data_IF_725645001182
#
_entry.id   IF_725645001182
#
_cell.length_a   1.000
_cell.length_b   1.000
_cell.length_c   1.000
_cell.angle_alpha   90.00
_cell.angle_beta   90.00
_cell.angle_gamma   90.00
#
_symmetry.space_group_name_H-M   'P 1'
#
loop_
_entity.id
_entity.type
_entity.pdbx_description
1 polymer ?
#
# COMPACT_ATOMS: atom_id res chain seq x y z
N UNK A 1 24.54 -15.33 6.62
CA UNK A 1 23.67 -14.80 5.44
C UNK A 1 23.60 -15.55 4.48
N UNK A 2 22.02 -16.49 3.87
CA UNK A 2 21.94 -17.54 3.10
C UNK A 2 22.20 -16.96 1.59
N UNK A 3 22.85 -16.92 0.50
CA UNK A 3 22.96 -16.75 -0.78
C UNK A 3 21.81 -16.85 -1.43
N UNK A 4 20.73 -17.68 -1.06
CA UNK A 4 19.78 -17.88 -1.72
C UNK A 4 18.68 -18.39 -0.88
N UNK A 5 17.77 -16.84 -0.39
CA UNK A 5 16.47 -16.95 0.17
C UNK A 5 14.93 -17.42 -0.66
N UNK A 6 14.29 -18.08 0.50
CA UNK A 6 13.25 -18.95 -0.01
C UNK A 6 12.00 -18.10 -0.83
N UNK A 7 11.77 -18.68 -1.69
CA UNK A 7 10.29 -18.45 -2.05
C UNK A 7 9.50 -18.47 -1.58
N UNK A 8 7.92 -17.54 -1.34
CA UNK A 8 6.87 -18.28 -0.72
C UNK A 8 6.42 -19.75 -0.82
N UNK A 9 6.66 -20.45 -2.26
CA UNK A 9 6.04 -21.58 -3.16
C UNK A 9 7.48 -22.66 -1.38
N UNK A 10 8.39 -22.54 -1.42
CA UNK A 10 9.53 -23.21 -0.71
C UNK A 10 9.49 -23.07 0.38
N UNK A 11 8.35 -21.89 0.99
CA UNK A 11 8.60 -21.54 2.64
C UNK A 11 7.20 -23.01 2.68
N UNK A 12 6.42 -22.92 2.08
CA UNK A 12 4.84 -23.53 2.13
C UNK A 12 5.27 -24.90 2.00
N UNK A 13 6.32 -25.56 1.39
CA UNK A 13 6.32 -26.73 0.91
C UNK A 13 7.49 -27.30 1.85
N UNK A 14 7.96 -26.20 2.58
CA UNK A 14 8.97 -26.97 3.58
C UNK A 14 8.02 -27.09 5.05
N UNK A 15 7.42 -26.33 5.51
CA UNK A 15 6.33 -26.04 5.98
C UNK A 15 5.22 -27.91 6.08
N UNK A 16 5.14 -27.80 5.15
CA UNK A 16 4.02 -28.73 4.65
C UNK A 16 5.01 -30.16 5.05
N UNK A 17 6.50 -30.28 4.06
CA UNK A 17 7.42 -31.73 5.17
C UNK A 17 7.61 -31.81 6.76
N UNK A 18 7.66 -30.45 7.08
CA UNK A 18 7.41 -30.57 8.68
C UNK A 18 5.75 -31.13 9.49
N UNK A 19 5.50 -30.45 9.01
CA UNK A 19 3.75 -30.69 9.69
C UNK A 19 2.84 -31.20 8.88
N UNK A 20 2.72 -31.95 7.94
CA UNK A 20 1.91 -33.21 6.97
C UNK A 20 1.24 -32.21 6.42
N UNK A 21 1.16 -31.14 6.05
CA UNK A 21 0.16 -30.00 5.65
C UNK A 21 0.78 -28.47 5.47
N UNK A 22 0.22 -27.94 4.21
CA UNK A 22 0.57 -26.49 4.59
C UNK A 22 -0.10 -25.76 4.87
N UNK A 23 -0.33 -24.75 6.35
CA UNK A 23 -1.10 -23.75 6.83
C UNK A 23 -1.81 -23.08 5.62
N UNK A 24 -2.96 -22.95 5.63
CA UNK A 24 -3.61 -22.20 4.72
C UNK A 24 -3.51 -20.69 5.04
N UNK A 25 -2.72 -20.22 6.28
CA UNK A 25 -2.24 -18.20 6.49
C UNK A 25 -0.58 -18.61 6.28
N UNK A 26 -0.07 -19.27 5.45
CA UNK A 26 1.92 -19.31 5.72
C UNK A 26 1.95 -17.83 5.28
N UNK A 27 1.46 -17.42 4.06
CA UNK A 27 1.62 -15.94 3.94
C UNK A 27 1.31 -14.53 4.61
N UNK A 28 0.16 -15.02 5.84
CA UNK A 28 -0.14 -14.17 7.00
C UNK A 28 1.04 -14.47 7.63
N UNK A 29 1.33 -15.46 8.28
CA UNK A 29 2.43 -16.14 9.34
C UNK A 29 3.48 -15.40 8.90
N UNK A 30 4.30 -15.12 7.58
CA UNK A 30 5.57 -14.54 7.09
C UNK A 30 5.54 -13.22 7.20
N UNK A 31 4.67 -12.22 6.96
CA UNK A 31 3.76 -10.87 7.16
C UNK A 31 3.68 -10.68 8.68
N UNK A 32 3.18 -11.40 9.69
CA UNK A 32 3.30 -11.04 10.73
C UNK A 32 4.73 -11.61 11.32
N UNK A 33 5.60 -12.55 11.30
CA UNK A 33 7.03 -12.33 11.22
C UNK A 33 8.48 -11.37 11.31
N UNK A 34 7.59 -10.30 9.80
CA UNK A 34 8.37 -8.52 9.71
C UNK A 34 7.73 -7.95 11.13
N UNK A 35 6.96 -8.25 11.78
CA UNK A 35 6.70 -7.57 13.55
C UNK A 35 8.08 -7.77 14.41
N UNK A 36 8.89 -8.76 14.14
CA UNK A 36 10.09 -9.19 14.81
C UNK A 36 11.17 -9.11 13.89
N UNK A 37 11.28 -9.37 12.26
CA UNK A 37 12.30 -8.97 11.80
C UNK A 37 12.43 -8.72 10.03
N UNK A 38 13.57 -8.45 10.01
CA UNK A 38 13.89 -7.50 8.39
C UNK A 38 13.48 -8.24 7.88
N UNK A 39 12.73 -8.68 6.86
CA UNK A 39 12.30 -9.58 6.19
C UNK A 39 11.37 -9.54 4.66
N UNK A 40 12.85 -8.35 3.77
CA UNK A 40 12.42 -7.92 2.64
C UNK A 40 11.74 -8.93 1.55
N UNK A 41 10.86 -9.01 0.90
CA UNK A 41 10.73 -9.60 -0.50
C UNK A 41 11.82 -9.09 -1.79
N UNK A 42 12.14 -9.48 -2.43
CA UNK A 42 12.83 -9.61 -3.33
C UNK A 42 12.79 -10.13 -4.53
N UNK A 43 11.61 -9.01 -5.59
CA UNK A 43 11.46 -10.08 -6.87
C UNK A 43 12.53 -10.55 -7.27
N UNK A 44 12.36 -11.86 -7.65
CA UNK A 44 13.00 -12.44 -8.41
C UNK A 44 12.44 -13.23 -10.01
N UNK A 45 12.45 -12.78 -10.90
CA UNK A 45 11.76 -12.92 -12.01
C UNK A 45 10.13 -12.61 -12.14
N UNK A 46 9.36 -13.78 -11.78
CA UNK A 46 8.04 -14.18 -11.51
C UNK A 46 7.61 -13.89 -9.85
N UNK A 47 8.51 -14.44 -9.09
CA UNK A 47 8.61 -15.26 -7.91
C UNK A 47 9.03 -13.77 -6.88
N UNK A 48 8.84 -13.82 -5.57
CA UNK A 48 9.30 -13.20 -4.49
C UNK A 48 10.45 -14.12 -3.69
N UNK A 49 11.33 -13.82 -3.37
CA UNK A 49 12.72 -14.26 -2.18
C UNK A 49 12.34 -13.43 -1.16
N UNK A 50 12.15 -14.48 0.13
CA UNK A 50 12.22 -13.70 1.31
C UNK A 50 13.47 -13.57 2.04
N UNK A 51 14.60 -12.70 2.14
CA UNK A 51 15.67 -12.56 2.73
C UNK A 51 15.40 -12.11 4.44
N UNK A 52 15.70 -13.48 5.39
CA UNK A 52 15.70 -12.86 6.57
C UNK A 52 16.87 -11.92 6.67
N UNK A 53 17.48 -10.45 6.79
CA UNK A 53 18.72 -9.54 6.73
C UNK A 53 18.87 -9.70 8.41
N UNK A 54 17.70 -9.62 9.50
CA UNK A 54 17.93 -9.35 11.05
C UNK A 54 16.60 -9.41 11.56
N UNK A 55 17.19 -8.62 13.10
CA UNK A 55 15.52 -8.24 13.62
C UNK A 55 15.42 -6.80 13.26
N UNK A 56 13.86 -6.77 13.00
CA UNK A 56 13.04 -5.70 12.83
C UNK A 56 13.97 -4.23 13.61
N UNK A 57 14.91 -3.18 13.18
CA UNK A 57 15.14 -2.19 13.78
C UNK A 57 13.78 -1.51 14.66
N UNK A 58 12.95 -1.37 14.08
CA UNK A 58 11.49 -0.47 13.83
C UNK A 58 10.75 -0.74 15.14
N UNK A 59 10.74 -1.95 15.26
CA UNK A 59 10.20 -2.43 16.86
C UNK A 59 10.97 -2.50 17.94
N UNK A 60 12.10 -2.32 18.02
CA UNK A 60 12.95 -2.01 19.08
C UNK A 60 13.22 -0.35 19.16
N UNK A 61 12.99 0.18 18.00
CA UNK A 61 12.04 1.76 18.23
C UNK A 61 10.79 2.58 18.17
N UNK A 62 9.69 1.21 18.47
CA UNK A 62 8.50 1.42 19.14
C UNK A 62 7.55 1.49 18.18
N UNK A 63 7.80 1.54 16.33
CA UNK A 63 7.10 1.73 15.84
C UNK A 63 5.54 0.16 15.54
N UNK A 64 5.17 -0.28 16.62
CA UNK A 64 4.30 -1.11 16.57
C UNK A 64 3.45 -1.20 17.96
N UNK A 65 3.90 -0.33 18.73
CA UNK A 65 3.11 0.33 19.67
C UNK A 65 1.13 0.35 19.48
N UNK A 66 0.95 -0.15 20.14
CA UNK A 66 -0.59 0.53 20.64
C UNK A 66 -0.91 1.54 20.63
N UNK A 67 -1.67 2.15 19.36
CA UNK A 67 -2.01 3.99 19.32
C UNK A 67 -2.05 4.42 21.15
N UNK A 68 -1.27 5.50 20.89
CA UNK A 68 -2.08 6.29 22.46
C UNK A 68 -3.41 6.45 22.47
N UNK A 69 -3.82 6.52 23.74
CA UNK A 69 -5.45 7.30 23.60
C UNK A 69 -5.66 8.30 23.50
N UNK A 70 -4.75 8.83 23.70
CA UNK A 70 -4.80 10.58 23.00
C UNK A 70 -5.10 10.43 21.15
N UNK A 71 -4.33 9.91 20.93
CA UNK A 71 -3.95 9.75 19.18
C UNK A 71 -5.61 8.98 18.97
N UNK A 72 -5.98 7.65 19.64
CA UNK A 72 -6.62 7.54 19.46
C UNK A 72 -8.22 8.05 19.68
N UNK A 73 -8.18 8.95 20.78
CA UNK A 73 -9.23 9.39 21.05
C UNK A 73 -9.88 11.20 19.65
N UNK A 74 -8.21 11.55 19.64
CA UNK A 74 -8.32 12.30 18.15
C UNK A 74 -9.15 11.48 16.54
N UNK A 75 -8.62 10.54 16.75
CA UNK A 75 -8.92 10.49 15.33
C UNK A 75 -10.16 9.79 15.09
N UNK A 76 -11.16 9.28 16.06
CA UNK A 76 -12.43 9.17 16.52
C UNK A 76 -13.15 9.97 16.65
N UNK A 77 -12.65 11.16 17.16
CA UNK A 77 -13.35 12.43 17.40
C UNK A 77 -14.64 13.17 16.34
N UNK A 78 -14.35 12.65 14.83
CA UNK A 78 -15.77 13.25 14.12
C UNK A 78 -17.17 12.28 14.09
N UNK A 79 -16.97 11.19 14.75
CA UNK A 79 -17.83 10.11 15.26
C UNK A 79 -18.74 9.84 13.88
N UNK A 80 -17.65 9.62 12.99
CA UNK A 80 -18.27 8.88 11.54
C UNK A 80 -17.25 8.16 10.86
N UNK A 81 -17.61 7.02 9.99
CA UNK A 81 -16.80 6.46 9.38
C UNK A 81 -16.87 7.43 7.99
N UNK A 82 -14.87 7.75 7.99
CA UNK A 82 -14.78 8.49 6.43
C UNK A 82 -14.83 7.59 5.55
N UNK A 83 -15.48 6.33 5.14
CA UNK A 83 -15.85 5.48 4.15
C UNK A 83 -17.09 5.95 3.74
N UNK A 84 -18.05 5.51 4.21
CA UNK A 84 -19.34 5.54 3.80
C UNK A 84 -20.67 6.43 5.32
N UNK A 85 -19.48 7.26 5.80
CA UNK A 85 -20.40 8.42 6.42
C UNK A 85 -21.43 7.83 7.67
N UNK A 86 -21.56 6.56 7.59
CA UNK A 86 -22.41 6.09 9.21
C UNK A 86 -21.70 6.66 10.22
N UNK A 87 -22.47 6.67 11.35
CA UNK A 87 -22.35 7.32 12.61
C UNK A 87 -22.79 6.10 13.40
N UNK A 88 -22.10 6.28 14.96
CA UNK A 88 -22.71 5.45 15.98
C UNK A 88 -23.70 5.26 16.26
N UNK A 89 -24.64 6.14 16.59
CA UNK A 89 -25.72 7.01 17.12
C UNK A 89 -27.01 6.80 15.91
N UNK A 90 -26.91 7.00 14.80
CA UNK A 90 -27.42 6.69 13.56
C UNK A 90 -27.44 5.72 13.23
N UNK A 91 -26.85 4.76 13.13
CA UNK A 91 -26.53 3.60 12.33
C UNK A 91 -26.27 2.37 13.08
N UNK A 92 -26.00 2.52 14.28
CA UNK A 92 -25.49 1.60 15.46
C UNK A 92 -23.81 0.58 15.14
N UNK A 93 -23.14 1.38 14.66
CA UNK A 93 -21.90 1.11 14.19
C UNK A 93 -20.80 1.55 15.25
N UNK A 94 -20.07 0.26 14.92
CA UNK A 94 -18.61 0.71 16.26
C UNK A 94 -17.59 1.03 15.12
N UNK A 95 -16.90 2.27 15.25
CA UNK A 95 -15.71 3.19 14.86
C UNK A 95 -14.71 2.36 15.21
N UNK A 96 -13.64 2.31 14.36
CA UNK A 96 -11.85 1.46 14.66
C UNK A 96 -10.95 3.39 13.80
N UNK A 97 -10.41 2.81 14.77
CA UNK A 97 -8.96 3.75 13.96
C UNK A 97 -8.37 2.55 12.45
N UNK A 98 -8.17 3.55 12.06
CA UNK A 98 -7.57 2.66 10.51
C UNK A 98 -6.30 3.54 9.77
N UNK A 99 -5.60 2.61 9.29
CA UNK A 99 -4.68 3.47 8.39
C UNK A 99 -4.88 3.43 7.24
N UNK A 100 -4.61 4.59 6.60
CA UNK A 100 -5.09 5.03 5.06
C UNK A 100 -4.19 3.94 4.23
N UNK A 101 -2.70 4.28 4.14
CA UNK A 101 -1.77 2.93 3.76
C UNK A 101 -1.61 2.59 4.98
N UNK A 102 -1.49 0.93 4.64
CA UNK A 102 -1.49 -0.44 5.74
C UNK A 102 -0.22 -0.45 6.22
N UNK A 103 -0.12 -0.63 7.38
CA UNK A 103 1.36 -0.51 7.96
C UNK A 103 2.35 -1.47 7.58
N UNK A 104 1.62 -2.78 7.03
CA UNK A 104 2.08 -3.52 6.06
C UNK A 104 3.23 -2.87 4.92
N UNK A 105 2.69 -2.05 4.43
CA UNK A 105 3.03 -0.94 3.32
C UNK A 105 4.25 0.37 3.84
N UNK A 106 4.43 0.62 5.03
CA UNK A 106 5.11 1.79 5.60
C UNK A 106 4.39 2.73 6.01
N UNK A 107 2.85 2.72 6.14
CA UNK A 107 2.15 3.32 6.55
C UNK A 107 2.32 4.08 7.77
N UNK A 108 2.61 5.55 8.25
CA UNK A 108 3.06 5.98 9.75
C UNK A 108 1.81 5.98 11.05
N UNK A 109 2.38 6.48 11.63
CA UNK A 109 1.33 5.98 13.33
C UNK A 109 0.53 8.01 13.25
N UNK A 110 1.08 8.33 11.94
CA UNK A 110 0.65 10.38 12.07
C UNK A 110 -0.56 10.22 11.85
N UNK A 111 -1.38 11.43 12.67
CA UNK A 111 -2.91 11.92 12.35
C UNK A 111 -3.20 11.70 10.88
N UNK A 112 -2.11 12.22 9.56
CA UNK A 112 -2.21 12.15 8.40
C UNK A 112 -2.67 10.96 8.05
N UNK A 113 -2.20 10.40 8.10
CA UNK A 113 -2.39 8.41 7.83
C UNK A 113 -3.40 7.62 8.60
N UNK A 114 -3.71 8.39 9.77
CA UNK A 114 -4.93 7.62 10.64
C UNK A 114 -6.63 8.36 10.00
N UNK A 115 -7.64 7.39 10.34
CA UNK A 115 -8.67 7.65 9.78
C UNK A 115 -9.99 6.70 10.72
N UNK A 116 -10.71 7.56 11.03
CA UNK A 116 -11.83 6.49 11.58
C UNK A 116 -13.23 5.77 10.36
N UNK A 117 -13.10 4.54 10.96
CA UNK A 117 -13.82 3.66 9.67
C UNK A 117 -15.17 2.56 10.58
N UNK A 118 -16.02 2.56 10.05
CA UNK A 118 -16.69 1.55 10.93
C UNK A 118 -16.05 0.17 10.52
N UNK A 119 -16.54 -0.85 11.54
CA UNK A 119 -15.54 -2.26 11.43
C UNK A 119 -15.85 -2.85 10.02
N UNK A 120 -17.29 -3.16 9.44
CA UNK A 120 -17.25 -2.97 8.02
C UNK A 120 -16.49 -2.81 6.97
N UNK A 121 -16.27 -1.33 6.80
CA UNK A 121 -15.76 -0.58 5.94
C UNK A 121 -13.81 -0.82 6.31
N UNK A 122 -13.34 -1.20 7.39
CA UNK A 122 -12.31 -1.16 8.00
C UNK A 122 -11.59 -3.12 7.48
N UNK A 123 -12.55 -3.88 7.53
CA UNK A 123 -12.57 -5.20 6.55
C UNK A 123 -12.79 -5.32 5.71
N UNK A 124 -13.90 -4.57 4.49
CA UNK A 124 -13.25 -4.43 3.29
C UNK A 124 -12.26 -3.90 2.82
N UNK A 125 -11.93 -2.73 3.08
CA UNK A 125 -10.89 -2.00 3.12
C UNK A 125 -9.11 -2.82 3.34
N UNK A 126 -9.53 -3.95 4.32
CA UNK A 126 -8.46 -4.52 4.63
C UNK A 126 -8.26 -6.10 3.07
N UNK A 127 -9.58 -6.08 2.85
CA UNK A 127 -10.31 -7.00 1.73
C UNK A 127 -9.56 -6.43 0.59
N UNK A 128 -9.59 -5.88 0.28
CA UNK A 128 -8.66 -4.63 -1.39
C UNK A 128 -7.68 -5.06 -1.03
N UNK A 129 -6.91 -4.03 0.02
CA UNK A 129 -5.64 -3.76 -0.30
C UNK A 129 -4.69 -5.42 -0.26
N UNK A 130 -5.30 -6.36 0.73
CA UNK A 130 -4.74 -7.64 0.54
C UNK A 130 -4.62 -7.75 -0.44
N UNK A 131 -4.98 -8.03 -1.45
CA UNK A 131 -4.67 -8.11 -2.66
C UNK A 131 -3.59 -7.64 -3.88
N UNK A 132 -3.09 -6.85 -3.27
CA UNK A 132 -1.75 -6.40 -3.54
C UNK A 132 -0.79 -6.46 -2.52
N UNK A 133 -0.85 -7.21 -2.01
CA UNK A 133 0.35 -7.99 -0.92
C UNK A 133 1.58 -8.46 -1.35
N UNK A 134 1.44 -8.88 -2.83
CA UNK A 134 2.79 -9.12 -3.28
C UNK A 134 3.58 -7.92 -3.51
N UNK A 135 3.08 -7.09 -3.90
CA UNK A 135 3.85 -6.30 -4.37
C UNK A 135 4.38 -4.73 -3.33
N UNK A 136 3.89 -5.74 -1.68
CA UNK A 136 4.33 -4.76 -0.32
C UNK A 136 5.36 -3.89 -0.44
N UNK A 137 6.52 -4.52 -1.13
CA UNK A 137 8.00 -3.95 -0.68
C UNK A 137 7.89 -2.63 -1.47
N UNK A 138 7.40 -3.07 -3.17
CA UNK A 138 7.68 -2.05 -4.09
C UNK A 138 6.75 -1.06 -3.83
N UNK A 139 5.47 -1.51 -3.60
CA UNK A 139 4.83 -0.42 -3.14
C UNK A 139 5.14 0.73 -1.94
N UNK A 140 6.16 0.25 -0.71
CA UNK A 140 6.65 0.75 -0.01
C UNK A 140 7.90 1.75 -0.30
N UNK A 141 8.66 1.31 -1.40
CA UNK A 141 9.44 1.44 -2.40
C UNK A 141 9.14 3.12 -2.56
N UNK A 142 7.96 2.51 -3.72
CA UNK A 142 7.49 3.43 -4.46
C UNK A 142 6.55 5.25 -2.95
N UNK A 143 5.89 4.11 -2.39
CA UNK A 143 5.81 5.62 -1.16
C UNK A 143 6.60 6.50 -0.60
N UNK A 144 8.05 6.03 -0.73
CA UNK A 144 9.17 6.55 0.13
C UNK A 144 9.63 7.32 -1.07
N UNK A 145 9.79 7.97 -2.24
CA UNK A 145 9.55 8.55 -3.30
C UNK A 145 9.39 9.99 -2.80
N UNK A 146 10.20 11.26 -2.59
CA UNK A 146 9.84 12.20 -2.36
C UNK A 146 8.38 13.16 -3.05
N UNK A 147 8.69 13.18 -4.32
CA UNK A 147 7.60 13.99 -5.15
C UNK A 147 6.23 12.96 -5.43
N UNK A 148 5.00 13.60 -5.33
CA UNK A 148 3.82 12.68 -5.80
C UNK A 148 3.91 11.87 -7.56
N UNK A 149 4.43 13.16 -8.07
CA UNK A 149 4.52 12.05 -9.55
C UNK A 149 5.36 11.17 -9.20
N UNK A 150 6.42 10.86 -8.91
CA UNK A 150 7.66 9.67 -8.71
C UNK A 150 6.96 8.42 -8.02
N UNK A 151 6.20 8.79 -6.66
CA UNK A 151 5.15 8.03 -6.09
C UNK A 151 4.41 7.51 -7.19
N UNK A 152 3.37 7.98 -7.80
CA UNK A 152 2.53 6.96 -8.70
C UNK A 152 3.65 6.27 -9.92
N UNK A 153 4.42 7.62 -9.93
CA UNK A 153 5.61 6.77 -11.43
C UNK A 153 5.94 5.41 -10.78
N UNK A 154 6.87 5.19 -10.05
CA UNK A 154 7.06 4.19 -9.14
C UNK A 154 6.49 2.41 -8.90
N UNK A 155 4.69 3.16 -8.56
CA UNK A 155 4.06 2.19 -8.03
C UNK A 155 3.23 1.70 -9.64
N UNK A 156 3.23 2.75 -10.61
CA UNK A 156 2.99 2.08 -12.03
C UNK A 156 3.84 1.01 -12.73
N UNK A 157 5.34 1.46 -12.50
CA UNK A 157 6.37 0.58 -12.69
C UNK A 157 6.35 -0.75 -12.02
N UNK A 158 5.99 -0.71 -10.52
CA UNK A 158 6.05 -1.85 -10.05
C UNK A 158 4.97 -2.83 -9.92
N UNK A 159 3.64 -2.22 -10.97
CA UNK A 159 3.02 -3.32 -12.06
C UNK A 159 3.23 -4.20 -12.94
N UNK A 160 4.44 -3.78 -13.44
CA UNK A 160 5.03 -4.32 -14.48
C UNK A 160 3.58 -4.63 -16.13
N UNK A 161 3.30 -3.39 -16.17
CA UNK A 161 2.00 -3.01 -17.10
C UNK A 161 0.81 -3.98 -16.65
N UNK A 162 0.68 -4.22 -15.28
CA UNK A 162 -0.52 -4.91 -14.65
C UNK A 162 -1.55 -3.54 -14.18
N UNK A 163 -2.97 -3.83 -14.38
CA UNK A 163 -3.61 -2.76 -14.28
C UNK A 163 -3.50 -2.37 -12.75
N UNK A 164 -3.09 -1.32 -12.45
CA UNK A 164 -3.07 -0.31 -10.88
C UNK A 164 -4.22 0.33 -10.36
N UNK A 165 -5.08 0.23 -9.55
CA UNK A 165 -6.48 0.84 -8.99
C UNK A 165 -5.76 2.13 -8.73
N UNK A 166 -6.86 3.22 -9.16
CA UNK A 166 -6.81 4.77 -9.09
C UNK A 166 -7.03 4.90 -7.30
N UNK A 167 -7.52 4.03 -6.25
CA UNK A 167 -7.38 4.45 -5.25
C UNK A 167 -6.57 3.90 -4.50
N UNK A 168 -5.97 3.03 -4.96
CA UNK A 168 -3.79 2.15 -4.69
C UNK A 168 -3.11 3.87 -4.71
N UNK A 169 -3.65 4.05 -6.20
CA UNK A 169 -2.45 5.71 -6.55
C UNK A 169 -2.98 6.83 -5.88
N UNK A 170 -3.77 6.60 -5.47
CA UNK A 170 -4.54 7.85 -4.45
C UNK A 170 -3.77 7.75 -2.91
N UNK A 171 -3.92 6.54 -2.58
CA UNK A 171 -3.59 6.41 -1.02
C UNK A 171 -1.65 6.68 -1.44
N UNK A 172 -0.99 5.81 -2.34
CA UNK A 172 0.53 5.90 -1.99
C UNK A 172 1.11 7.47 -2.65
N UNK A 173 -0.02 8.35 -3.66
CA UNK A 173 0.40 9.39 -3.82
C UNK A 173 0.17 10.75 -2.73
N UNK A 174 -0.33 10.65 -1.61
CA UNK A 174 -0.17 11.11 -0.63
C UNK A 174 0.41 10.66 0.69
N UNK A 175 1.54 9.82 0.80
CA UNK A 175 1.94 9.06 2.02
C UNK A 175 3.07 10.46 2.49
N UNK A 176 3.76 10.74 1.98
CA UNK A 176 4.57 12.02 2.67
C UNK A 176 3.67 13.76 2.46
N UNK A 177 2.90 13.81 1.91
CA UNK A 177 2.17 15.07 1.66
C UNK A 177 0.70 14.83 1.17
N UNK A 178 0.06 15.15 2.04
CA UNK A 178 -1.53 14.73 1.21
C UNK A 178 -1.45 15.41 -0.40
N UNK A 179 -2.48 14.62 -1.13
CA UNK A 179 -2.74 14.95 -2.31
C UNK A 179 -3.98 14.55 -3.00
N UNK A 180 -4.81 15.86 -2.86
CA UNK A 180 -6.18 15.95 -3.52
C UNK A 180 -6.48 15.71 -4.89
N UNK A 181 -4.93 16.18 -5.43
CA UNK A 181 -5.11 16.00 -7.03
C UNK A 181 -4.14 14.99 -8.01
N UNK A 182 -3.98 14.08 -6.87
CA UNK A 182 -3.52 13.14 -7.89
C UNK A 182 -4.02 12.40 -9.15
N UNK A 183 -4.83 12.28 -9.68
CA UNK A 183 -5.31 12.65 -11.10
C UNK A 183 -4.94 13.57 -12.08
N UNK A 184 -4.25 14.72 -11.28
CA UNK A 184 -4.02 15.48 -11.96
C UNK A 184 -2.19 15.43 -12.14
N UNK A 185 -2.02 15.33 -11.05
CA UNK A 185 0.01 14.60 -10.70
C UNK A 185 -0.17 13.59 -11.95
N UNK A 186 -0.87 12.53 -11.92
CA UNK A 186 -0.92 11.10 -12.65
C UNK A 186 -0.95 11.74 -14.67
N UNK A 187 -1.90 12.93 -14.84
CA UNK A 187 -1.84 13.06 -15.97
C UNK A 187 -0.39 13.98 -16.20
N UNK A 188 0.03 14.13 -15.93
CA UNK A 188 1.62 15.31 -15.69
C UNK A 188 2.80 14.01 -16.09
N UNK A 189 2.39 13.37 -15.57
CA UNK A 189 3.63 12.05 -16.48
C UNK A 189 3.41 12.60 -17.73
N UNK A 190 2.45 12.24 -18.44
CA UNK A 190 2.66 12.43 -20.00
C UNK A 190 3.87 13.53 -20.53
N UNK A 191 4.09 14.71 -19.69
CA UNK A 191 4.72 15.91 -20.44
C UNK A 191 6.06 14.99 -20.19
N UNK A 192 6.33 13.81 -19.25
CA UNK A 192 7.93 13.48 -19.23
C UNK A 192 7.77 12.57 -20.50
N UNK A 193 7.03 11.90 -21.21
CA UNK A 193 6.78 11.45 -22.13
C UNK A 193 6.28 9.53 -21.96
N UNK A 194 5.89 9.53 -20.55
CA UNK A 194 5.30 8.35 -20.30
C UNK A 194 3.50 8.41 -20.65
N UNK A 195 3.56 6.81 -21.36
CA UNK A 195 2.52 6.62 -21.61
C UNK A 195 1.32 5.58 -20.62
N UNK A 196 0.27 5.46 -20.14
CA UNK A 196 -0.73 4.81 -19.88
C UNK A 196 -1.92 4.60 -20.64
N UNK A 197 -2.58 3.54 -20.24
CA UNK A 197 -4.09 3.26 -20.37
C UNK A 197 -4.99 3.75 -19.02
N UNK A 198 -6.16 4.20 -19.00
CA UNK A 198 -7.28 4.26 -18.15
C UNK A 198 -8.33 3.42 -18.67
N UNK A 199 -8.93 2.69 -17.40
CA UNK A 199 -10.14 1.67 -17.88
C UNK A 199 -10.76 1.91 -16.90
N UNK A 200 -12.28 2.05 -16.95
CA UNK A 200 -13.02 2.28 -16.23
C UNK A 200 -14.13 1.30 -15.92
N UNK A 201 -14.43 0.45 -14.76
CA UNK A 201 -15.67 -0.40 -14.59
C UNK A 201 -16.44 0.04 -13.73
N UNK A 202 -17.64 -1.03 -13.55
CA UNK A 202 -18.30 -0.71 -12.24
C UNK A 202 -18.24 -1.78 -11.41
N UNK A 203 -18.25 -1.52 -10.36
CA UNK A 203 -18.48 -2.96 -8.84
C UNK A 203 -19.57 -3.12 -8.88
N UNK A 204 -19.84 -4.56 -9.41
CA UNK A 204 -20.83 -4.82 -9.16
C UNK A 204 -21.96 -4.49 -8.11
N UNK A 205 -21.52 -5.25 -7.12
CA UNK A 205 -21.95 -4.94 -5.70
C UNK A 205 -22.68 -3.95 -5.30
N UNK A 206 -21.83 -2.74 -5.54
CA UNK A 206 -21.49 -1.10 -5.00
C UNK A 206 -22.31 -0.18 -5.99
N UNK A 207 -21.86 -0.88 -7.39
CA UNK A 207 -22.22 0.61 -8.42
C UNK A 207 -21.23 0.93 -8.79
N UNK A 208 -20.27 1.29 -7.48
CA UNK A 208 -19.08 2.33 -7.31
C UNK A 208 -18.26 2.02 -9.38
N UNK A 209 -17.76 3.39 -9.55
CA UNK A 209 -16.90 3.66 -10.25
C UNK A 209 -15.58 3.22 -10.17
N UNK A 210 -14.73 2.02 -10.37
CA UNK A 210 -13.59 1.99 -10.51
C UNK A 210 -13.04 2.25 -11.76
N UNK A 211 -11.45 2.87 -11.46
CA UNK A 211 -11.20 3.01 -12.34
C UNK A 211 -9.34 2.93 -12.27
N UNK A 212 -8.77 2.10 -13.29
CA UNK A 212 -7.28 1.24 -13.19
C UNK A 212 -6.74 2.10 -14.37
N UNK A 213 -4.96 2.61 -14.14
CA UNK A 213 -3.87 2.83 -14.58
C UNK A 213 -3.21 1.42 -15.22
N UNK A 214 -2.93 1.70 -16.38
CA UNK A 214 -1.62 0.64 -16.96
C UNK A 214 -1.09 0.86 -17.50
N UNK A 215 0.44 1.17 -17.20
CA UNK A 215 1.61 1.62 -17.67
C UNK A 215 2.24 1.20 -19.18
N UNK A 216 1.86 1.63 -20.20
CA UNK A 216 2.32 1.17 -21.38
C UNK A 216 4.14 1.45 -21.78
N UNK A 217 4.52 2.64 -21.43
CA UNK A 217 5.93 3.26 -21.65
C UNK A 217 6.44 4.30 -20.83
N UNK A 218 7.26 4.56 -20.29
CA UNK A 218 8.02 5.14 -19.31
C UNK A 218 9.74 5.92 -19.66
N UNK A 219 9.95 6.79 -19.53
CA UNK A 219 11.34 7.35 -19.62
C UNK A 219 11.71 7.66 -18.47
N UNK A 220 13.17 7.58 -18.15
CA UNK A 220 13.99 7.73 -17.12
C UNK A 220 13.41 9.13 -16.00
N UNK A 221 13.68 9.15 -15.00
CA UNK A 221 13.19 10.27 -14.18
C UNK A 221 14.10 11.62 -14.48
N UNK A 222 14.14 12.85 -14.76
CA UNK A 222 14.73 13.78 -15.03
C UNK A 222 15.85 13.75 -13.70
N UNK A 223 16.99 14.59 -14.04
CA UNK A 223 17.87 15.21 -13.12
C UNK A 223 17.54 16.13 -12.05
N UNK A 224 17.19 15.76 -10.89
CA UNK A 224 16.58 16.80 -10.05
C UNK A 224 14.93 16.71 -10.00
N UNK A 225 14.22 18.08 -9.64
CA UNK A 225 13.13 18.33 -9.63
C UNK A 225 12.17 17.49 -10.82
N UNK A 226 11.22 16.26 -10.57
CA UNK A 226 10.48 16.17 -11.23
C UNK A 226 9.23 17.16 -11.81
N UNK A 227 8.97 17.83 -10.64
CA UNK A 227 7.88 18.56 -10.77
C UNK A 227 8.16 19.81 -11.60
N UNK A 228 9.64 20.48 -11.16
CA UNK A 228 10.23 21.77 -11.87
C UNK A 228 10.77 21.35 -13.49
N UNK A 229 10.97 19.99 -14.13
CA UNK A 229 11.02 19.53 -15.33
C UNK A 229 9.49 19.56 -16.39
N UNK A 230 8.43 18.74 -15.43
CA UNK A 230 7.26 18.68 -15.80
C UNK A 230 6.76 20.36 -16.13
N UNK A 231 6.93 21.44 -15.44
CA UNK A 231 6.72 22.91 -15.51
C UNK A 231 7.36 23.44 -16.84
N UNK A 232 9.11 22.97 -17.21
CA UNK A 232 10.23 23.54 -18.25
C UNK A 232 8.81 22.94 -19.52
N UNK A 233 8.37 21.97 -19.31
CA UNK A 233 7.74 21.16 -20.94
C UNK A 233 6.10 21.36 -21.05
N UNK A 234 5.86 22.10 -19.53
CA UNK A 234 3.98 22.68 -20.20
C UNK A 234 4.43 24.02 -21.26
#
# INVERSE_FOLDING_TARGET
MQSNPPTMIEIRSHIAGETGEAPAQTDRRVRDLRDYFDIPAVRDGRDHRYRLSGWNRDRQNGLRRALSRRTRAQVLAPQRCAQCGRTPLDHHVVLVVDHKMPREWGGSDDLENLQPLCEDCNSGKKAFYGQYNEYADEIRAAADHDEPHGRIGELLKAFQGNPVPGELIGVVASMKQYQDDWQRRTRELRALGWDYETKRSKDPETGRTLVFYRLIHWEPWPEGSIRAEIEKRK
#
